data_IF_899377040436
#
_entry.id   IF_899377040436
#
_cell.length_a   1.000
_cell.length_b   1.000
_cell.length_c   1.000
_cell.angle_alpha   90.00
_cell.angle_beta   90.00
_cell.angle_gamma   90.00
#
_symmetry.space_group_name_H-M   'P 1'
#
loop_
_entity.id
_entity.type
_entity.pdbx_description
1 polymer ?
#
# COMPACT_ATOMS: atom_id res chain seq x y z
N UNK A 1 -30.93 -70.43 -4.60
CA UNK A 1 -30.22 -69.35 -5.90
C UNK A 1 -31.32 -68.08 -5.40
N UNK A 2 -30.57 -67.01 -4.87
CA UNK A 2 -31.21 -65.76 -4.52
C UNK A 2 -29.95 -64.85 -3.93
N UNK A 3 -29.33 -63.75 -5.06
CA UNK A 3 -28.83 -62.43 -4.23
C UNK A 3 -27.56 -62.40 -3.23
N UNK A 4 -26.68 -62.26 -4.16
CA UNK A 4 -25.37 -61.41 -3.02
C UNK A 4 -25.92 -60.19 -2.48
N UNK A 5 -25.97 -59.83 -1.21
CA UNK A 5 -26.32 -58.10 -0.77
C UNK A 5 -24.72 -58.26 -1.08
N UNK A 6 -24.08 -57.58 -2.22
CA UNK A 6 -22.47 -56.34 -2.26
C UNK A 6 -23.56 -55.13 -1.69
N UNK A 7 -22.85 -55.39 0.00
CA UNK A 7 -22.45 -54.03 0.54
C UNK A 7 -21.39 -53.33 0.35
N UNK A 8 -21.36 -52.40 0.03
CA UNK A 8 -20.39 -51.66 -0.62
C UNK A 8 -19.48 -51.21 0.64
N UNK A 9 -18.60 -51.90 1.04
CA UNK A 9 -17.64 -51.39 1.62
C UNK A 9 -16.79 -50.38 0.76
N UNK A 10 -17.49 -48.68 0.97
CA UNK A 10 -16.55 -47.86 0.34
C UNK A 10 -15.34 -47.65 1.03
N UNK A 11 -13.86 -47.78 0.25
CA UNK A 11 -12.51 -47.11 1.58
C UNK A 11 -12.67 -45.68 1.43
N UNK A 12 -12.83 -45.65 2.90
CA UNK A 12 -12.49 -44.51 3.52
C UNK A 12 -11.38 -44.03 2.26
N UNK A 13 -11.72 -43.01 0.86
CA UNK A 13 -10.80 -42.08 0.31
C UNK A 13 -10.48 -40.84 1.45
N UNK A 14 -9.29 -40.64 1.59
CA UNK A 14 -8.77 -39.14 2.47
C UNK A 14 -8.83 -38.29 1.08
N UNK A 15 -10.10 -37.70 1.53
CA UNK A 15 -10.23 -36.20 0.52
C UNK A 15 -9.06 -35.58 0.90
N UNK A 16 -8.13 -35.58 0.02
CA UNK A 16 -7.06 -34.45 -0.01
C UNK A 16 -8.08 -33.21 -0.90
N UNK A 17 -8.29 -32.85 0.39
CA UNK A 17 -8.80 -31.22 0.35
C UNK A 17 -8.23 -30.52 -0.55
N UNK A 18 -9.05 -29.45 -1.38
CA UNK A 18 -8.82 -28.58 -2.46
C UNK A 18 -8.39 -27.54 -1.68
N UNK A 19 -7.48 -27.59 -1.02
CA UNK A 19 -6.97 -26.16 -0.13
C UNK A 19 -6.56 -25.33 -1.41
N UNK A 20 -7.55 -24.59 -2.06
CA UNK A 20 -7.26 -23.61 -2.76
C UNK A 20 -6.75 -22.47 -1.38
N UNK A 21 -5.08 -22.36 -2.08
CA UNK A 21 -4.28 -21.70 -1.25
C UNK A 21 -4.58 -20.07 -1.51
N UNK A 22 -5.25 -19.27 -0.27
CA UNK A 22 -5.29 -17.77 -0.50
C UNK A 22 -4.04 -17.42 -0.60
N UNK A 23 -3.10 -17.14 -1.49
CA UNK A 23 -1.88 -15.71 -1.45
C UNK A 23 -2.27 -14.86 -1.07
N UNK A 24 -2.51 -14.73 0.09
CA UNK A 24 -2.75 -13.37 0.54
C UNK A 24 -1.78 -12.68 0.36
N UNK A 25 -1.52 -11.23 0.38
CA UNK A 25 -0.89 -10.56 -0.16
C UNK A 25 -0.09 -10.26 1.23
N UNK A 26 1.34 -10.48 1.64
CA UNK A 26 2.52 -10.54 2.89
C UNK A 26 3.19 -9.29 2.65
N UNK A 27 2.45 -8.03 1.94
CA UNK A 27 3.16 -6.79 2.28
C UNK A 27 2.80 -6.66 4.25
N UNK A 28 4.33 -6.73 4.30
CA UNK A 28 4.11 -6.44 6.23
C UNK A 28 3.09 -4.59 6.56
N UNK A 29 1.91 -4.45 6.98
CA UNK A 29 1.19 -3.35 7.09
C UNK A 29 2.28 -2.61 8.17
N UNK A 30 2.83 -3.08 9.22
CA UNK A 30 4.20 -2.99 10.59
C UNK A 30 4.99 -2.10 9.69
N UNK A 31 5.77 -2.29 8.86
CA UNK A 31 6.75 -2.18 8.26
C UNK A 31 6.66 -1.06 7.44
N UNK A 32 5.60 -0.45 6.55
CA UNK A 32 5.26 1.31 6.12
C UNK A 32 4.93 1.78 7.24
N UNK A 33 4.21 1.72 8.16
CA UNK A 33 3.79 2.11 9.40
C UNK A 33 4.83 2.90 10.45
N UNK A 34 6.02 1.87 10.36
CA UNK A 34 7.38 2.31 10.93
C UNK A 34 8.04 2.86 10.46
N UNK A 35 8.52 3.05 8.99
CA UNK A 35 9.01 3.77 8.29
C UNK A 35 8.53 5.24 8.03
N UNK A 36 7.10 5.36 8.10
CA UNK A 36 6.47 6.45 8.41
C UNK A 36 6.98 7.53 9.57
N UNK A 37 6.80 6.48 10.64
CA UNK A 37 6.63 7.03 12.17
C UNK A 37 8.85 7.49 11.86
N UNK A 38 9.21 6.85 11.78
CA UNK A 38 10.71 7.17 11.51
C UNK A 38 10.88 8.41 11.03
N UNK A 39 10.28 8.19 9.49
CA UNK A 39 10.37 10.03 8.94
C UNK A 39 10.34 10.69 9.36
N UNK A 40 8.21 10.53 9.99
CA UNK A 40 7.99 11.93 10.86
C UNK A 40 9.01 12.63 12.39
N UNK A 41 9.78 11.13 13.10
CA UNK A 41 10.59 11.94 14.12
C UNK A 41 11.56 12.32 13.33
N UNK A 42 12.27 11.86 12.43
CA UNK A 42 13.65 12.47 11.96
C UNK A 42 13.26 14.21 11.55
N UNK A 43 12.13 14.38 10.56
CA UNK A 43 11.51 15.56 10.49
C UNK A 43 11.91 16.87 11.49
N UNK A 44 10.89 16.28 12.74
CA UNK A 44 10.65 16.95 13.84
C UNK A 44 12.22 17.27 14.18
N UNK A 45 13.14 16.30 14.18
CA UNK A 45 14.18 16.22 14.50
C UNK A 45 15.04 17.33 14.07
N UNK A 46 15.03 17.22 12.09
CA UNK A 46 15.20 17.84 11.57
C UNK A 46 15.03 19.75 11.55
N UNK A 47 13.81 19.66 12.12
CA UNK A 47 13.01 21.00 12.37
C UNK A 47 13.84 22.03 13.61
N UNK A 48 13.70 20.94 14.39
CA UNK A 48 14.25 21.67 15.78
C UNK A 48 15.78 22.01 15.73
N UNK A 49 16.58 21.52 15.27
CA UNK A 49 18.03 20.71 15.29
C UNK A 49 18.63 21.90 14.32
N UNK A 50 17.68 22.38 12.93
CA UNK A 50 18.56 23.37 12.22
C UNK A 50 17.05 23.93 11.49
N UNK A 51 16.31 24.82 11.78
CA UNK A 51 15.12 25.31 11.15
C UNK A 51 15.51 25.68 9.98
N UNK A 52 16.48 26.20 9.43
CA UNK A 52 16.85 27.26 8.44
C UNK A 52 16.99 26.09 7.00
N UNK A 53 17.60 24.91 7.53
CA UNK A 53 17.70 23.87 6.05
C UNK A 53 16.27 23.73 5.92
N UNK A 54 15.68 23.08 7.16
CA UNK A 54 13.87 22.25 6.93
C UNK A 54 12.98 23.28 6.07
N UNK A 55 13.32 24.59 6.69
CA UNK A 55 12.58 25.81 6.13
C UNK A 55 13.08 26.07 4.31
N UNK A 56 14.20 25.75 4.16
CA UNK A 56 15.29 26.12 2.40
C UNK A 56 13.76 24.24 1.73
N UNK A 57 14.33 23.44 2.24
CA UNK A 57 14.04 22.06 1.63
C UNK A 57 12.13 22.26 1.31
N UNK A 58 11.39 22.62 2.29
CA UNK A 58 9.92 22.71 2.38
C UNK A 58 9.44 23.76 1.43
N UNK A 59 10.13 25.15 1.33
CA UNK A 59 10.22 26.28 0.21
C UNK A 59 10.20 25.53 -0.65
N UNK A 60 11.13 25.12 -0.91
CA UNK A 60 11.63 24.60 -2.28
C UNK A 60 10.72 23.51 -3.20
N UNK A 61 10.28 22.55 -2.26
CA UNK A 61 8.92 22.13 -2.79
C UNK A 61 7.87 22.73 -2.90
N UNK A 62 7.43 23.41 -2.24
CA UNK A 62 6.30 24.51 -2.57
C UNK A 62 6.39 25.46 -3.30
N UNK A 63 7.69 25.80 -3.43
CA UNK A 63 7.37 26.72 -5.20
C UNK A 63 7.82 26.12 -6.45
N UNK A 64 7.33 24.47 -6.06
CA UNK A 64 7.77 23.35 -7.48
C UNK A 64 6.09 23.54 -7.09
N UNK A 65 5.37 22.78 -6.59
CA UNK A 65 4.05 22.88 -6.31
C UNK A 65 3.32 24.00 -6.87
N UNK A 66 3.93 25.76 -6.67
CA UNK A 66 2.80 26.67 -6.60
C UNK A 66 3.18 26.83 -8.13
N UNK A 67 4.72 26.69 -8.57
CA UNK A 67 5.10 26.65 -10.20
C UNK A 67 4.03 25.92 -11.17
N UNK A 68 3.99 24.77 -10.55
CA UNK A 68 3.38 23.65 -11.88
C UNK A 68 1.77 24.13 -11.48
N UNK A 69 0.86 24.17 -10.40
CA UNK A 69 -0.18 24.68 -10.21
C UNK A 69 -0.12 26.34 -10.88
N UNK A 70 0.55 27.03 -11.03
CA UNK A 70 0.38 28.31 -11.92
C UNK A 70 0.27 27.83 -13.54
N UNK A 71 1.04 27.33 -13.93
CA UNK A 71 1.22 26.53 -14.89
C UNK A 71 0.04 25.94 -15.81
N UNK A 72 -0.66 25.17 -14.75
CA UNK A 72 -1.94 24.48 -15.14
C UNK A 72 -3.27 25.64 -15.03
N UNK A 73 -3.09 26.85 -14.49
CA UNK A 73 -3.77 28.16 -13.80
C UNK A 73 -3.94 29.13 -15.20
N UNK A 74 -2.74 29.19 -16.13
CA UNK A 74 -2.88 30.06 -17.05
C UNK A 74 -3.36 29.30 -18.04
N UNK A 75 -2.73 28.10 -18.32
CA UNK A 75 -3.79 26.97 -18.91
C UNK A 75 -4.76 27.49 -19.20
N UNK A 76 -5.28 26.88 -18.49
CA UNK A 76 -7.02 27.65 -17.84
C UNK A 76 -7.63 29.15 -18.09
N UNK A 77 -6.40 29.95 -18.02
CA UNK A 77 -7.09 31.33 -18.27
C UNK A 77 -6.73 31.49 -19.91
N UNK A 78 -6.23 30.78 -20.62
CA UNK A 78 -6.07 31.01 -21.87
C UNK A 78 -7.04 29.79 -22.76
N UNK A 79 -7.83 29.01 -22.00
CA UNK A 79 -8.83 28.61 -22.76
C UNK A 79 -9.97 29.40 -22.42
N UNK A 80 -9.97 29.80 -21.16
CA UNK A 80 -11.45 31.05 -21.16
C UNK A 80 -11.53 32.02 -21.16
N UNK A 81 -10.21 32.31 -22.11
CA UNK A 81 -10.41 33.95 -22.98
C UNK A 81 -10.92 33.76 -24.25
#
# INVERSE_FOLDING_TARGET
MTGRTTTSAVPSSPDHATTNEPEGPTMPPRAKSILIWIVVVFVIYAVVRNPDKAADVVRSVWDFIYGAFAGFAQFFSNLAA
#
